data_IF_360914922561
#
_entry.id   IF_360914922561
#
_cell.length_a   1.000
_cell.length_b   1.000
_cell.length_c   1.000
_cell.angle_alpha   90.00
_cell.angle_beta   90.00
_cell.angle_gamma   90.00
#
_symmetry.space_group_name_H-M   'P 1'
#
loop_
_entity.id
_entity.type
_entity.pdbx_description
1 polymer ?
#
# COMPACT_ATOMS: atom_id res chain seq x y z
N UNK A 1 -6.64 -3.47 20.61
CA UNK A 1 -7.52 -3.82 20.09
C UNK A 1 -7.07 -4.12 18.74
N UNK A 2 -7.93 -5.10 17.70
CA UNK A 2 -7.75 -5.05 16.30
C UNK A 2 -8.67 -4.19 15.60
N UNK A 3 -7.75 -3.33 14.48
CA UNK A 3 -8.76 -2.85 14.02
C UNK A 3 -9.47 -3.55 12.82
N UNK A 4 -10.73 -2.83 12.64
CA UNK A 4 -11.42 -3.75 11.48
C UNK A 4 -11.48 -2.80 10.34
N UNK A 5 -11.76 -2.74 8.79
CA UNK A 5 -12.08 -1.71 8.38
C UNK A 5 -13.61 -2.06 7.71
N UNK A 6 -13.56 -3.35 8.05
CA UNK A 6 -15.41 -3.19 7.28
C UNK A 6 -15.53 -4.52 8.56
N UNK A 7 -17.06 -4.36 9.19
CA UNK A 7 -17.56 -5.88 9.69
C UNK A 7 -19.02 -5.85 8.91
N UNK A 8 -19.26 -7.30 9.05
CA UNK A 8 -20.68 -8.13 8.46
C UNK A 8 -21.34 -9.36 9.27
N UNK A 9 -22.43 -9.44 9.16
CA UNK A 9 -23.17 -10.36 10.19
C UNK A 9 -23.41 -11.22 9.13
N UNK A 10 -23.10 -13.11 9.01
CA UNK A 10 -23.00 -13.62 8.16
C UNK A 10 -23.96 -14.77 8.93
N UNK A 11 -24.86 -15.64 8.03
CA UNK A 11 -26.10 -16.53 8.73
C UNK A 11 -25.75 -17.94 8.10
N UNK A 12 -24.75 -18.27 7.35
CA UNK A 12 -24.24 -19.33 6.44
C UNK A 12 -22.91 -19.73 6.54
N UNK A 13 -22.97 -21.16 7.00
CA UNK A 13 -20.89 -21.79 7.16
C UNK A 13 -20.10 -21.32 5.88
N UNK A 14 -21.30 -21.84 4.85
CA UNK A 14 -20.52 -21.83 3.35
C UNK A 14 -19.81 -20.05 3.10
N UNK A 15 -20.26 -19.05 3.42
CA UNK A 15 -19.96 -17.58 3.46
C UNK A 15 -18.97 -17.04 4.58
N UNK A 16 -19.45 -18.03 5.17
CA UNK A 16 -17.94 -17.47 6.60
C UNK A 16 -16.54 -18.24 6.25
N UNK A 17 -16.71 -19.71 6.15
CA UNK A 17 -15.74 -20.32 5.04
C UNK A 17 -15.09 -19.29 4.04
N UNK A 18 -15.55 -18.93 2.77
CA UNK A 18 -15.35 -17.95 1.91
C UNK A 18 -14.53 -17.07 2.57
N UNK A 19 -15.21 -15.85 2.96
CA UNK A 19 -14.67 -14.85 4.05
C UNK A 19 -13.10 -15.18 4.80
N UNK A 20 -13.06 -16.61 5.36
CA UNK A 20 -11.95 -16.58 6.46
C UNK A 20 -10.59 -16.79 5.19
N UNK A 21 -11.32 -17.86 4.27
CA UNK A 21 -10.29 -18.11 2.78
C UNK A 21 -9.48 -16.44 2.69
N UNK A 22 -10.55 -15.05 2.68
CA UNK A 22 -10.00 -14.12 1.96
C UNK A 22 -9.17 -13.00 2.92
N UNK A 23 -8.79 -14.09 4.05
CA UNK A 23 -8.44 -13.25 5.19
C UNK A 23 -9.01 -12.39 6.00
N UNK A 24 -10.86 -12.58 6.11
CA UNK A 24 -11.65 -12.07 7.12
C UNK A 24 -11.33 -12.83 8.58
N UNK A 25 -11.72 -12.62 9.85
CA UNK A 25 -11.53 -13.06 10.79
C UNK A 25 -13.08 -13.03 12.09
N UNK A 26 -13.84 -14.24 12.60
CA UNK A 26 -14.68 -14.03 13.07
C UNK A 26 -14.29 -13.30 14.29
N UNK A 27 -15.28 -12.43 14.02
CA UNK A 27 -15.04 -11.84 15.98
C UNK A 27 -16.17 -11.86 16.95
N UNK A 28 -17.29 -11.99 16.64
CA UNK A 28 -17.96 -12.73 17.55
C UNK A 28 -18.98 -13.58 16.70
N UNK A 29 -19.86 -14.53 17.50
CA UNK A 29 -20.82 -14.91 16.98
C UNK A 29 -21.97 -14.46 18.08
N UNK A 30 -23.79 -14.37 17.28
CA UNK A 30 -24.73 -13.78 17.91
C UNK A 30 -25.82 -15.64 17.76
N UNK A 31 -25.94 -15.49 19.17
CA UNK A 31 -27.14 -16.61 18.84
C UNK A 31 -28.70 -15.77 18.76
N UNK A 32 -29.57 -15.71 18.07
CA UNK A 32 -30.75 -15.56 17.87
C UNK A 32 -31.54 -16.32 18.04
N UNK A 33 -32.60 -16.29 18.73
CA UNK A 33 -34.00 -17.21 19.30
C UNK A 33 -35.07 -17.19 18.63
N UNK A 34 -35.34 -17.61 17.92
CA UNK A 34 -37.36 -17.62 16.95
C UNK A 34 -37.94 -18.93 17.91
N UNK A 35 -39.10 -18.76 17.97
CA UNK A 35 -40.21 -19.33 18.55
C UNK A 35 -40.09 -20.84 18.64
N UNK A 36 -39.71 -21.24 17.02
CA UNK A 36 -39.42 -22.29 16.50
C UNK A 36 -38.05 -22.91 16.48
N UNK A 37 -37.30 -21.85 15.88
CA UNK A 37 -35.64 -22.70 15.72
C UNK A 37 -34.55 -21.24 16.43
N UNK A 38 -33.66 -22.22 16.63
CA UNK A 38 -32.47 -21.39 17.05
C UNK A 38 -31.69 -20.78 15.66
N UNK A 39 -30.80 -19.59 15.48
CA UNK A 39 -30.15 -19.56 14.48
C UNK A 39 -28.88 -18.87 14.71
N UNK A 40 -28.04 -19.19 14.36
CA UNK A 40 -26.70 -18.41 14.51
C UNK A 40 -26.41 -17.80 13.60
N UNK A 41 -25.61 -15.97 14.22
CA UNK A 41 -24.89 -15.69 12.79
C UNK A 41 -23.36 -15.30 13.53
N UNK A 42 -22.36 -15.45 12.52
CA UNK A 42 -21.57 -14.77 12.61
C UNK A 42 -21.09 -13.70 12.66
N UNK A 43 -20.20 -12.52 13.19
CA UNK A 43 -19.72 -11.23 13.29
C UNK A 43 -18.64 -11.45 12.43
N UNK A 44 -18.26 -11.13 11.46
CA UNK A 44 -16.61 -11.16 10.66
C UNK A 44 -16.16 -9.78 10.55
N UNK A 45 -14.84 -9.64 10.62
CA UNK A 45 -14.46 -8.25 10.32
C UNK A 45 -13.14 -8.64 9.39
N UNK A 46 -12.97 -7.60 8.89
CA UNK A 46 -11.58 -7.79 7.27
C UNK A 46 -10.53 -6.80 8.61
N UNK A 47 -9.60 -7.60 8.86
CA UNK A 47 -8.51 -6.52 9.78
C UNK A 47 -7.97 -5.82 8.80
N UNK A 48 -8.15 -4.36 9.19
CA UNK A 48 -6.99 -3.45 8.42
C UNK A 48 -5.90 -3.85 8.35
N UNK A 49 -4.70 -4.59 8.82
CA UNK A 49 -3.85 -4.59 8.56
C UNK A 49 -3.91 -5.94 7.10
N UNK A 50 -4.69 -6.55 7.34
CA UNK A 50 -4.64 -7.37 6.09
C UNK A 50 -5.37 -6.53 4.89
N UNK A 51 -5.83 -5.06 4.79
CA UNK A 51 -6.23 -4.94 3.98
C UNK A 51 -5.40 -3.72 3.25
N UNK A 52 -4.53 -3.39 4.12
CA UNK A 52 -3.16 -2.81 3.98
C UNK A 52 -2.08 -3.94 2.92
N UNK A 53 -1.82 -4.92 3.34
CA UNK A 53 -1.00 -6.54 2.62
C UNK A 53 -1.52 -6.24 1.34
N UNK A 54 -2.79 -6.72 1.23
CA UNK A 54 -3.64 -6.74 -0.54
C UNK A 54 -3.08 -5.23 -0.96
N UNK A 55 -3.61 -4.56 -0.38
CA UNK A 55 -3.23 -3.01 -1.28
C UNK A 55 -1.62 -2.85 -1.67
N UNK A 56 -0.76 -3.07 -0.84
CA UNK A 56 0.51 -3.26 -1.01
C UNK A 56 0.80 -4.04 -2.24
N UNK A 57 -0.15 -5.46 -1.79
CA UNK A 57 0.66 -6.35 -2.92
C UNK A 57 0.03 -6.10 -4.49
N UNK A 58 -1.35 -5.60 -4.37
CA UNK A 58 -1.91 -4.82 -5.71
C UNK A 58 -0.56 -3.50 -6.31
N UNK A 59 -0.12 -2.77 -5.23
CA UNK A 59 1.11 -2.09 -6.01
C UNK A 59 2.49 -2.65 -6.60
N UNK A 60 2.57 -3.75 -5.49
CA UNK A 60 3.71 -4.40 -6.32
C UNK A 60 3.35 -5.14 -7.70
N UNK A 61 2.30 -5.82 -7.80
CA UNK A 61 1.98 -6.23 -9.46
C UNK A 61 2.10 -5.10 -10.23
N UNK A 62 1.70 -3.68 -10.19
CA UNK A 62 2.33 -2.42 -10.74
C UNK A 62 3.50 -2.01 -11.05
N UNK A 63 4.75 -2.79 -10.03
CA UNK A 63 5.84 -2.32 -10.10
C UNK A 63 6.35 -3.70 -11.22
N UNK A 64 5.53 -4.61 -10.93
CA UNK A 64 6.20 -5.85 -11.87
C UNK A 64 5.77 -5.47 -13.07
N UNK A 65 5.00 -5.09 -13.53
CA UNK A 65 4.71 -4.53 -14.93
C UNK A 65 5.47 -3.16 -15.50
N UNK A 66 6.22 -2.79 -14.78
CA UNK A 66 6.99 -1.51 -14.69
C UNK A 66 6.09 -0.29 -14.70
N UNK A 67 5.10 -0.11 -13.99
CA UNK A 67 4.37 0.97 -13.80
C UNK A 67 4.53 1.98 -12.94
N UNK A 68 5.24 1.62 -11.94
CA UNK A 68 6.16 2.52 -11.00
C UNK A 68 7.32 3.48 -12.13
N UNK A 69 7.93 3.35 -12.44
CA UNK A 69 8.89 4.02 -13.48
C UNK A 69 7.82 5.15 -14.43
N UNK A 70 6.72 5.11 -14.96
CA UNK A 70 5.76 5.73 -15.46
C UNK A 70 5.38 6.72 -14.63
N UNK A 71 4.51 5.73 -13.61
CA UNK A 71 4.30 6.87 -12.10
C UNK A 71 5.20 8.16 -11.95
N UNK A 72 6.35 7.40 -11.82
CA UNK A 72 7.34 8.33 -11.57
C UNK A 72 7.85 9.58 -12.43
N UNK A 73 8.15 9.23 -13.19
CA UNK A 73 8.01 10.16 -14.75
C UNK A 73 6.33 11.22 -14.62
N UNK A 74 5.30 10.84 -14.64
CA UNK A 74 4.39 11.74 -14.94
C UNK A 74 4.35 12.50 -13.53
N UNK A 75 4.33 12.18 -12.16
CA UNK A 75 5.00 12.84 -10.85
C UNK A 75 5.93 14.33 -11.14
N UNK A 76 6.88 13.72 -12.12
CA UNK A 76 8.30 14.84 -12.34
C UNK A 76 7.21 15.38 -13.30
N UNK A 77 7.01 15.31 -14.39
CA UNK A 77 6.12 16.30 -15.25
C UNK A 77 5.33 17.26 -14.58
N UNK A 78 4.28 16.55 -13.46
CA UNK A 78 3.67 17.08 -13.55
C UNK A 78 3.74 18.32 -12.15
N UNK A 79 5.05 18.25 -11.75
CA UNK A 79 5.56 19.09 -10.71
C UNK A 79 6.65 19.95 -11.83
N UNK A 80 6.42 19.25 -13.02
CA UNK A 80 7.42 20.64 -13.68
C UNK A 80 9.27 20.38 -13.84
N UNK A 81 9.66 18.99 -12.98
CA UNK A 81 11.34 18.59 -12.83
C UNK A 81 11.58 17.68 -13.71
N UNK A 82 12.58 17.72 -14.51
CA UNK A 82 13.23 16.62 -15.01
C UNK A 82 13.24 15.64 -14.76
N UNK A 83 12.76 14.52 -14.82
CA UNK A 83 13.30 13.12 -14.40
C UNK A 83 14.41 12.57 -14.61
N UNK A 84 14.94 13.04 -15.48
CA UNK A 84 16.69 12.36 -15.94
C UNK A 84 17.52 13.21 -14.82
N UNK A 85 17.41 14.24 -14.43
CA UNK A 85 17.68 15.19 -13.41
C UNK A 85 17.73 14.08 -12.18
N UNK A 86 16.91 13.58 -11.95
CA UNK A 86 16.97 12.35 -10.62
C UNK A 86 17.26 11.38 -10.68
N UNK A 87 18.20 10.74 -9.43
CA UNK A 87 18.71 9.79 -9.30
C UNK A 87 18.68 8.59 -8.15
N UNK A 88 18.75 7.38 -8.47
CA UNK A 88 19.19 6.72 -6.87
C UNK A 88 20.22 6.50 -5.88
N UNK A 89 20.55 7.34 -5.56
CA UNK A 89 21.85 7.20 -4.34
C UNK A 89 20.90 7.21 -2.91
N UNK A 90 22.17 6.63 -2.19
CA UNK A 90 21.80 6.34 -0.71
C UNK A 90 22.67 7.76 -0.39
N UNK A 91 23.11 8.59 -0.77
CA UNK A 91 23.46 9.49 0.00
C UNK A 91 22.54 10.80 -0.14
N UNK A 92 22.41 11.92 0.72
CA UNK A 92 21.50 12.67 1.22
C UNK A 92 22.19 14.06 0.17
N UNK A 93 21.56 13.74 -1.35
CA UNK A 93 21.48 14.95 -2.33
C UNK A 93 20.36 15.93 -2.11
N UNK A 94 20.20 16.96 -2.98
CA UNK A 94 19.10 18.01 -3.02
C UNK A 94 17.93 17.03 -3.50
N UNK A 95 16.88 17.62 -2.50
CA UNK A 95 15.54 17.33 -2.12
C UNK A 95 14.42 18.21 -3.57
N UNK A 96 13.37 17.85 -4.04
CA UNK A 96 12.11 18.23 -4.73
C UNK A 96 10.83 17.96 -4.17
N UNK A 97 9.75 18.23 -4.64
CA UNK A 97 8.75 17.74 -4.38
C UNK A 97 8.54 16.31 -5.02
N UNK A 98 8.94 15.75 -5.84
CA UNK A 98 9.22 14.64 -6.89
C UNK A 98 9.82 13.69 -6.02
N UNK A 99 11.46 14.22 -5.68
CA UNK A 99 12.19 12.89 -5.25
C UNK A 99 11.42 12.46 -3.58
N UNK A 100 11.04 13.29 -2.61
CA UNK A 100 10.17 13.42 -1.57
C UNK A 100 9.20 12.43 -1.90
N UNK A 101 8.17 12.54 -2.79
CA UNK A 101 6.77 11.64 -3.15
C UNK A 101 7.76 10.62 -3.36
N UNK A 102 9.00 10.32 -4.25
CA UNK A 102 9.39 8.70 -4.59
C UNK A 102 10.04 8.09 -3.51
N UNK A 103 10.48 8.72 -1.88
CA UNK A 103 10.99 8.40 -0.86
C UNK A 103 10.22 7.91 -0.42
N UNK A 104 9.06 8.83 -0.16
CA UNK A 104 8.26 8.73 0.69
C UNK A 104 7.17 7.57 0.00
N UNK A 105 7.11 6.87 -1.03
CA UNK A 105 6.53 5.64 -1.58
C UNK A 105 7.00 4.32 -1.31
N UNK A 106 8.93 4.65 -1.55
CA UNK A 106 9.66 3.81 -1.22
C UNK A 106 9.37 3.22 -0.16
N UNK A 107 9.39 4.29 1.09
CA UNK A 107 9.46 4.15 2.49
C UNK A 107 8.36 3.21 3.00
N UNK A 108 7.15 3.47 1.94
CA UNK A 108 5.76 3.21 2.19
C UNK A 108 5.43 1.63 2.06
N UNK A 109 6.09 1.29 0.85
CA UNK A 109 6.44 0.24 0.70
C UNK A 109 7.49 -1.14 1.12
N UNK A 110 8.10 -0.22 2.20
CA UNK A 110 9.30 -1.23 2.84
C UNK A 110 10.33 -1.32 2.31
N UNK A 111 10.99 -0.36 0.72
CA UNK A 111 12.19 -0.80 0.02
C UNK A 111 13.68 0.34 0.45
N UNK A 112 14.54 -0.03 0.26
CA UNK A 112 15.70 0.22 1.10
C UNK A 112 15.80 1.65 -0.19
N UNK A 113 15.36 1.72 -1.39
CA UNK A 113 15.86 3.04 -1.97
C UNK A 113 15.45 3.85 -1.87
N UNK A 114 16.30 5.05 -1.95
CA UNK A 114 16.65 6.57 -1.89
C UNK A 114 16.48 7.45 -3.03
N UNK A 115 16.13 8.50 -3.38
CA UNK A 115 15.96 9.54 -4.57
C UNK A 115 16.36 10.98 -4.53
N UNK A 116 17.24 11.67 -5.04
CA UNK A 116 17.68 12.60 -4.67
C UNK A 116 17.91 13.07 -6.45
N UNK A 117 18.01 14.95 -6.58
CA UNK A 117 18.66 15.29 -7.52
C UNK A 117 19.93 14.84 -8.18
N UNK A 118 20.37 14.89 -9.19
CA UNK A 118 21.84 14.90 -9.54
C UNK A 118 22.61 16.05 -8.97
N UNK A 119 23.18 16.05 -8.68
CA UNK A 119 24.47 16.58 -8.37
C UNK A 119 25.62 17.00 -9.43
N UNK A 120 24.86 18.53 -10.21
CA UNK A 120 25.94 18.86 -11.15
C UNK A 120 27.53 19.36 -10.63
N UNK A 121 28.55 18.23 -10.77
CA UNK A 121 29.72 18.44 -10.66
C UNK A 121 29.94 19.50 -11.64
N UNK A 122 30.33 20.69 -11.17
CA UNK A 122 30.58 21.73 -11.92
C UNK A 122 32.53 21.51 -11.67
N UNK A 123 33.17 20.91 -12.25
CA UNK A 123 34.63 20.45 -12.46
C UNK A 123 34.98 21.75 -12.97
N UNK A 124 35.14 23.28 -12.22
CA UNK A 124 36.08 24.45 -12.64
C UNK A 124 37.62 24.35 -12.63
N UNK A 125 37.99 23.50 -13.27
CA UNK A 125 39.55 23.07 -13.34
C UNK A 125 39.74 24.74 -14.08
N UNK A 126 39.96 25.61 -13.41
CA UNK A 126 40.74 26.89 -14.39
C UNK A 126 42.08 25.92 -14.92
N UNK A 127 42.21 26.50 -15.68
CA UNK A 127 43.80 26.38 -15.97
C UNK A 127 44.65 27.47 -16.03
#
# INVERSE_FOLDING_TARGET
MKDYTEILEIDTRDKVNKYLEEGWEIIDTLKIKYPEQDFLKFVIGYPASKKIEDLKAIIRRYEEANLKVELFKSIADNNGHDFNEIEEDSNYGDSNATTDYMNFYEKTMGNEKQYSKKLETKLDIEF
#
